data_IF_164418297631
#
_entry.id   IF_164418297631
#
_cell.length_a   1.000
_cell.length_b   1.000
_cell.length_c   1.000
_cell.angle_alpha   90.00
_cell.angle_beta   90.00
_cell.angle_gamma   90.00
#
_symmetry.space_group_name_H-M   'P 1'
#
loop_
_entity.id
_entity.type
_entity.pdbx_description
1 polymer ?
#
# COMPACT_ATOMS: atom_id res chain seq x y z
N UNK A 1 -27.02 -4.50 -19.96
CA UNK A 1 -25.96 -3.09 -19.97
C UNK A 1 -24.33 -3.29 -20.11
N UNK A 2 -23.24 -3.29 -21.23
CA UNK A 2 -22.18 -3.57 -20.53
C UNK A 2 -21.79 -2.57 -19.17
N UNK A 3 -20.91 -3.68 -18.49
CA UNK A 3 -20.71 -3.49 -17.48
C UNK A 3 -19.23 -2.18 -17.01
N UNK A 4 -19.83 -1.06 -17.24
CA UNK A 4 -19.38 0.27 -18.05
C UNK A 4 -17.74 0.92 -16.64
N UNK A 5 -17.34 -0.50 -15.66
CA UNK A 5 -16.16 0.46 -15.34
C UNK A 5 -15.42 -1.59 -15.10
N UNK A 6 -14.62 -1.74 -15.95
CA UNK A 6 -13.77 -2.91 -15.99
C UNK A 6 -12.30 -2.63 -15.64
N UNK A 7 -11.85 -3.21 -14.37
CA UNK A 7 -10.72 -3.91 -13.81
C UNK A 7 -10.44 -4.75 -13.76
N UNK A 8 -10.17 -6.04 -14.78
CA UNK A 8 -9.70 -6.92 -14.77
C UNK A 8 -8.25 -7.41 -13.89
N UNK A 9 -8.28 -8.60 -13.18
CA UNK A 9 -7.39 -8.79 -11.86
C UNK A 9 -6.26 -9.75 -12.94
N UNK A 10 -4.96 -9.73 -13.19
CA UNK A 10 -4.85 -10.50 -14.19
C UNK A 10 -4.20 -12.11 -13.10
N UNK A 11 -4.00 -13.23 -13.76
CA UNK A 11 -3.91 -14.47 -13.23
C UNK A 11 -2.13 -14.19 -12.51
N UNK A 12 -2.09 -14.25 -11.26
CA UNK A 12 -0.98 -14.37 -10.49
C UNK A 12 -1.04 -12.88 -9.54
N UNK A 13 -2.00 -11.36 -10.00
CA UNK A 13 -2.29 -10.62 -9.30
C UNK A 13 -1.69 -10.70 -7.93
N UNK A 14 -2.69 -11.72 -7.05
CA UNK A 14 -2.41 -12.30 -5.72
C UNK A 14 -1.05 -12.50 -5.12
N UNK A 15 -0.43 -12.87 -6.15
CA UNK A 15 0.94 -13.64 -5.63
C UNK A 15 1.86 -12.59 -5.40
N UNK A 16 1.59 -11.36 -6.99
CA UNK A 16 3.09 -10.36 -6.76
C UNK A 16 2.59 -9.07 -5.57
N UNK A 17 1.02 -9.11 -5.31
CA UNK A 17 0.49 -8.33 -4.05
C UNK A 17 1.04 -8.33 -2.78
N UNK A 18 0.76 -9.81 -2.41
CA UNK A 18 0.67 -10.33 -0.92
C UNK A 18 2.44 -10.16 -0.51
N UNK A 19 3.20 -9.13 -1.48
CA UNK A 19 4.86 -8.89 -0.84
C UNK A 19 4.68 -7.39 -0.24
N UNK A 20 5.60 -7.42 0.70
CA UNK A 20 5.87 -5.75 1.01
C UNK A 20 5.99 -4.68 -0.37
N UNK A 21 6.79 -5.07 -1.14
CA UNK A 21 7.03 -4.67 -2.37
C UNK A 21 5.39 -4.44 -3.28
N UNK A 22 4.88 -5.62 -3.49
CA UNK A 22 3.96 -5.32 -3.99
C UNK A 22 2.72 -4.70 -3.64
N UNK A 23 2.59 -4.44 -1.82
CA UNK A 23 1.80 -3.57 -1.27
C UNK A 23 2.22 -1.97 -1.70
N UNK A 24 3.38 -2.02 -1.41
CA UNK A 24 4.25 -0.40 -1.48
C UNK A 24 3.73 -0.11 -3.30
N UNK A 25 3.73 -1.05 -4.07
CA UNK A 25 3.14 -0.34 -5.67
C UNK A 25 1.77 -0.14 -5.62
N UNK A 26 0.67 -0.40 -4.97
CA UNK A 26 -0.03 0.05 -4.94
C UNK A 26 -0.80 1.52 -4.39
N UNK A 27 0.17 1.74 -3.12
CA UNK A 27 0.09 3.21 -2.98
C UNK A 27 0.45 4.79 -4.21
N UNK A 28 1.25 4.00 -5.36
CA UNK A 28 1.56 4.63 -6.21
C UNK A 28 0.80 4.92 -6.99
N UNK A 29 0.09 3.73 -7.57
CA UNK A 29 -1.07 3.41 -8.44
C UNK A 29 -1.72 1.92 -8.31
N UNK A 30 -2.64 1.86 -8.11
CA UNK A 30 -3.75 0.50 -8.11
C UNK A 30 -5.28 0.95 -9.11
N UNK A 31 -5.31 -0.05 -9.89
CA UNK A 31 -6.82 0.02 -10.45
C UNK A 31 -8.06 0.44 -9.52
N UNK A 32 -8.04 0.40 -8.46
CA UNK A 32 -8.78 1.09 -7.43
C UNK A 32 -9.07 2.50 -7.45
N UNK A 33 -7.54 3.35 -6.96
CA UNK A 33 -7.18 4.58 -7.70
C UNK A 33 -8.07 5.29 -8.87
N UNK A 34 -8.02 3.99 -10.07
CA UNK A 34 -8.42 4.63 -11.05
C UNK A 34 -9.88 4.69 -11.54
N UNK A 35 -10.35 3.36 -11.00
CA UNK A 35 -11.67 3.23 -10.48
C UNK A 35 -12.37 4.56 -10.19
N UNK A 36 -11.91 4.89 -9.22
CA UNK A 36 -12.49 6.18 -8.09
C UNK A 36 -12.65 7.25 -8.92
N UNK A 37 -11.50 7.87 -9.71
CA UNK A 37 -10.96 8.80 -10.63
C UNK A 37 -12.04 8.61 -11.58
N UNK A 38 -12.36 7.64 -12.38
CA UNK A 38 -13.32 7.46 -13.55
C UNK A 38 -14.55 7.74 -12.90
N UNK A 39 -14.95 7.15 -12.04
CA UNK A 39 -16.55 7.41 -11.76
C UNK A 39 -16.45 8.89 -11.08
N UNK A 40 -15.19 9.36 -10.40
CA UNK A 40 -15.62 10.75 -9.73
C UNK A 40 -15.87 11.97 -11.37
N UNK A 41 -14.74 11.18 -12.39
CA UNK A 41 -15.46 12.44 -13.80
C UNK A 41 -16.33 11.62 -14.49
N UNK A 42 -16.99 10.44 -14.33
CA UNK A 42 -18.13 10.28 -14.94
C UNK A 42 -19.28 11.31 -13.41
N UNK A 43 -18.97 11.71 -12.72
CA UNK A 43 -19.73 12.67 -12.31
C UNK A 43 -20.70 12.09 -10.90
N UNK A 44 -20.11 10.94 -10.56
CA UNK A 44 -20.21 10.10 -9.37
C UNK A 44 -19.58 10.78 -8.01
N UNK A 45 -20.39 10.60 -6.65
CA UNK A 45 -19.56 11.02 -5.93
C UNK A 45 -19.50 10.31 -4.81
N UNK A 46 -17.65 9.85 -4.88
CA UNK A 46 -16.74 8.94 -4.79
C UNK A 46 -15.97 9.87 -3.11
N UNK A 47 -16.50 10.73 -2.91
CA UNK A 47 -15.99 11.46 -1.86
C UNK A 47 -14.98 10.46 -0.37
N UNK A 48 -16.50 9.92 -0.14
CA UNK A 48 -16.02 8.67 1.09
C UNK A 48 -15.33 7.90 0.81
N UNK A 49 -15.29 7.00 -0.52
CA UNK A 49 -14.56 5.47 -0.81
C UNK A 49 -13.30 6.40 -1.29
N UNK A 50 -12.72 7.24 -1.62
CA UNK A 50 -11.75 8.09 -2.31
C UNK A 50 -11.12 8.35 -0.71
N UNK A 51 -12.07 9.38 0.20
CA UNK A 51 -11.07 9.40 1.87
C UNK A 51 -10.68 7.87 2.40
N UNK A 52 -11.54 6.88 2.32
CA UNK A 52 -10.97 6.06 2.77
C UNK A 52 -9.76 5.10 2.28
N UNK A 53 -9.62 5.16 0.53
CA UNK A 53 -8.34 4.63 -0.05
C UNK A 53 -7.27 5.61 0.54
N UNK A 54 -7.55 7.01 0.74
CA UNK A 54 -6.20 7.44 1.23
C UNK A 54 -5.99 7.15 2.33
N UNK A 55 -6.75 6.85 3.28
CA UNK A 55 -6.18 6.32 4.90
C UNK A 55 -5.62 5.10 5.02
N UNK A 56 -6.20 4.06 4.05
CA UNK A 56 -5.39 2.49 4.16
C UNK A 56 -4.06 3.38 3.39
N UNK A 57 -3.99 4.01 2.02
CA UNK A 57 -2.50 4.49 1.67
C UNK A 57 -1.47 5.03 3.17
N UNK A 58 -1.89 5.86 3.78
CA UNK A 58 -1.41 6.56 4.51
C UNK A 58 -1.11 5.61 5.69
N UNK A 59 -1.89 4.79 6.09
CA UNK A 59 -1.38 3.50 6.95
C UNK A 59 -0.38 3.12 6.41
N UNK A 60 -0.02 2.11 5.33
CA UNK A 60 0.53 1.32 4.29
C UNK A 60 1.86 2.32 4.58
N UNK A 61 1.74 3.34 4.21
CA UNK A 61 3.01 3.82 4.22
C UNK A 61 4.22 4.82 5.47
N UNK A 62 2.95 4.96 6.33
CA UNK A 62 3.56 5.16 7.82
C UNK A 62 3.75 3.96 8.61
N UNK A 63 3.28 2.50 8.55
CA UNK A 63 3.38 1.25 8.97
C UNK A 63 4.78 1.04 8.51
N UNK A 64 5.41 1.01 6.88
CA UNK A 64 6.70 0.63 6.68
C UNK A 64 7.65 1.71 7.07
N UNK A 65 7.62 2.96 7.32
CA UNK A 65 8.21 3.47 8.13
C UNK A 65 8.55 3.15 9.10
N UNK A 66 7.90 3.36 10.32
CA UNK A 66 7.84 2.61 11.59
C UNK A 66 8.81 1.43 11.59
N UNK A 67 8.35 0.71 10.70
CA UNK A 67 9.20 -0.76 10.53
C UNK A 67 10.27 -0.70 10.19
N UNK A 68 10.93 0.09 9.27
CA UNK A 68 12.35 0.23 9.08
C UNK A 68 13.09 0.81 10.06
N UNK A 69 12.41 2.37 10.96
CA UNK A 69 12.93 2.47 11.96
C UNK A 69 13.57 1.80 13.34
N UNK A 70 12.14 0.64 13.38
CA UNK A 70 12.10 -0.28 14.26
C UNK A 70 13.30 -1.70 14.06
N UNK A 71 13.41 -1.49 12.96
CA UNK A 71 14.88 -2.84 12.39
C UNK A 71 15.53 -2.29 12.63
N UNK A 72 16.49 -0.89 12.45
CA UNK A 72 17.36 0.02 12.30
C UNK A 72 17.61 0.33 13.82
N UNK A 73 16.84 -0.01 14.78
CA UNK A 73 17.09 0.14 16.32
C UNK A 73 17.59 -1.07 16.81
N UNK A 74 16.53 -2.32 15.96
CA UNK A 74 16.96 -4.07 16.63
C UNK A 74 19.07 -3.71 16.00
N UNK A 75 18.95 -3.35 14.63
CA UNK A 75 20.43 -3.71 14.29
C UNK A 75 21.53 -2.53 15.34
N UNK A 76 21.26 -1.66 15.76
CA UNK A 76 21.70 -0.86 16.90
C UNK A 76 22.14 -2.00 18.11
N UNK A 77 20.79 -2.52 18.56
CA UNK A 77 21.10 -3.07 19.93
C UNK A 77 21.64 -4.19 19.46
N UNK A 78 21.36 -4.79 18.58
CA UNK A 78 22.49 -5.98 18.11
C UNK A 78 24.05 -6.28 17.99
N UNK A 79 24.12 -4.81 17.65
CA UNK A 79 25.89 -4.49 17.44
C UNK A 79 26.25 -4.11 19.06
N UNK A 80 25.47 -3.46 19.70
CA UNK A 80 25.72 -3.15 21.49
C UNK A 80 26.24 -4.42 22.08
N UNK A 81 25.28 -5.18 22.06
CA UNK A 81 25.27 -6.61 22.75
C UNK A 81 26.56 -7.04 22.18
N UNK A 82 26.67 -7.50 21.01
CA UNK A 82 28.47 -7.84 19.91
C UNK A 82 29.12 -7.19 20.43
N UNK A 83 29.39 -6.08 21.07
CA UNK A 83 30.41 -5.59 21.19
C UNK A 83 30.83 -5.65 23.31
N UNK A 84 30.04 -5.92 23.93
CA UNK A 84 29.59 -6.39 24.93
C UNK A 84 30.44 -7.69 25.47
N UNK A 85 29.82 -8.40 24.60
CA UNK A 85 29.88 -10.17 24.79
C UNK A 85 31.18 -10.57 24.19
N UNK A 86 31.99 -9.63 23.74
CA UNK A 86 33.42 -9.41 23.37
C UNK A 86 34.34 -9.44 24.72
#
# INVERSE_FOLDING_TARGET
MPERYQYPVDEGFADRIHTPEGVRSLVVKSQLMELLREMERDGHDVSGAAAELVALVNYVTSSQLSMRELQTHLDFCTMQIRQQLR
#
